data_IF_758660311033
#
_entry.id   IF_758660311033
#
_cell.length_a   1.000
_cell.length_b   1.000
_cell.length_c   1.000
_cell.angle_alpha   90.00
_cell.angle_beta   90.00
_cell.angle_gamma   90.00
#
_symmetry.space_group_name_H-M   'P 1'
#
loop_
_entity.id
_entity.type
_entity.pdbx_description
1 polymer ?
#
# COMPACT_ATOMS: atom_id res chain seq x y z
N UNK A 1 19.27 -4.56 2.04
CA UNK A 1 19.65 -3.04 1.91
C UNK A 1 18.95 -2.17 0.48
N UNK A 2 17.69 -2.99 0.02
CA UNK A 2 16.80 -1.51 -0.02
C UNK A 2 14.97 -1.94 1.18
N UNK A 3 15.21 -3.09 1.74
CA UNK A 3 14.03 -3.30 3.08
C UNK A 3 14.18 -2.48 3.90
N UNK A 4 15.37 -1.54 4.79
CA UNK A 4 15.28 -0.52 4.84
C UNK A 4 14.39 0.45 5.02
N UNK A 5 15.12 1.23 3.31
CA UNK A 5 14.27 2.20 2.74
C UNK A 5 12.64 1.97 2.47
N UNK A 6 12.74 1.11 1.99
CA UNK A 6 10.97 0.57 2.16
C UNK A 6 10.19 0.09 3.80
N UNK A 7 10.65 -0.65 4.42
CA UNK A 7 9.71 -0.26 6.07
C UNK A 7 9.90 0.75 5.94
N UNK A 8 10.80 2.18 6.15
CA UNK A 8 10.71 3.35 6.25
C UNK A 8 9.23 4.10 5.47
N UNK A 9 9.62 3.72 4.25
CA UNK A 9 8.55 4.45 3.00
C UNK A 9 7.19 3.89 3.62
N UNK A 10 6.42 2.59 3.80
CA UNK A 10 5.87 1.59 4.43
C UNK A 10 5.45 2.36 5.71
N UNK A 11 6.14 2.67 6.47
CA UNK A 11 6.04 3.40 7.83
C UNK A 11 5.36 4.90 7.78
N UNK A 12 5.77 5.57 6.84
CA UNK A 12 5.55 7.22 6.44
C UNK A 12 3.98 7.07 6.03
N UNK A 13 3.81 6.12 4.87
CA UNK A 13 2.21 5.91 4.57
C UNK A 13 1.13 5.81 5.65
N UNK A 14 1.63 4.94 6.77
CA UNK A 14 0.65 4.38 7.76
C UNK A 14 0.83 6.16 8.92
N UNK A 15 1.85 6.59 8.81
CA UNK A 15 1.53 8.03 9.51
C UNK A 15 0.91 8.74 9.41
N UNK A 16 0.89 9.10 7.53
CA UNK A 16 0.03 10.11 6.99
C UNK A 16 -1.36 9.62 6.56
N UNK A 17 -1.36 8.18 6.84
CA UNK A 17 -3.14 7.61 6.93
C UNK A 17 -3.50 7.75 8.38
N UNK A 18 -3.10 7.76 9.44
CA UNK A 18 -3.11 7.64 10.58
C UNK A 18 -3.59 9.33 10.91
N UNK A 19 -3.35 10.41 10.16
CA UNK A 19 -2.86 12.22 10.44
C UNK A 19 -4.13 12.55 9.62
N UNK A 20 -4.41 11.41 8.73
CA UNK A 20 -5.90 12.07 7.83
C UNK A 20 -7.02 11.18 8.41
N UNK A 21 -6.59 10.39 8.87
CA UNK A 21 -8.06 9.45 9.57
C UNK A 21 -8.66 10.01 10.96
N UNK A 22 -7.35 10.83 11.38
CA UNK A 22 -7.78 11.57 12.69
C UNK A 22 -8.54 12.90 12.76
N UNK A 23 -7.81 13.45 11.11
CA UNK A 23 -8.44 14.94 10.86
C UNK A 23 -10.16 14.58 9.76
N UNK A 24 -10.11 13.92 9.42
CA UNK A 24 -11.46 13.10 9.05
C UNK A 24 -12.66 12.28 10.10
N UNK A 25 -12.27 11.75 11.16
CA UNK A 25 -12.99 11.92 12.26
C UNK A 25 -13.52 12.85 13.02
N UNK A 26 -13.04 14.27 12.79
CA UNK A 26 -13.68 15.46 13.08
C UNK A 26 -14.54 15.74 12.60
N UNK A 27 -14.11 15.91 11.33
CA UNK A 27 -14.67 16.13 10.00
C UNK A 27 -16.46 14.92 10.07
N UNK A 28 -16.74 13.88 10.87
CA UNK A 28 -17.52 13.37 10.69
C UNK A 28 -17.51 12.48 9.40
N UNK A 29 -16.87 12.21 8.78
CA UNK A 29 -16.79 11.65 7.82
C UNK A 29 -17.11 10.35 7.32
N UNK A 30 -18.11 9.76 6.65
CA UNK A 30 -18.64 8.27 5.97
C UNK A 30 -17.22 7.07 6.50
N UNK A 31 -16.57 7.68 5.63
CA UNK A 31 -15.40 6.48 5.15
C UNK A 31 -13.92 6.97 6.52
N UNK A 32 -14.27 7.09 8.08
CA UNK A 32 -13.33 7.44 8.98
C UNK A 32 -12.57 6.12 9.14
N UNK A 33 -13.72 5.02 9.47
CA UNK A 33 -12.82 4.05 10.00
C UNK A 33 -12.04 3.14 8.45
N UNK A 34 -12.40 3.53 7.53
CA UNK A 34 -11.69 3.15 6.41
C UNK A 34 -10.03 3.64 6.47
N UNK A 35 -10.06 4.68 6.63
CA UNK A 35 -8.37 5.26 6.86
C UNK A 35 -7.95 4.65 7.82
N UNK A 36 -8.27 4.77 9.00
CA UNK A 36 -7.75 4.33 10.06
C UNK A 36 -7.45 2.23 9.82
N UNK A 37 -8.12 1.74 9.39
CA UNK A 37 -7.51 0.18 9.16
C UNK A 37 -7.03 0.67 7.96
N UNK A 38 -6.60 1.19 7.33
CA UNK A 38 -5.20 1.18 5.68
C UNK A 38 -4.51 1.74 6.89
N UNK A 39 -4.70 2.61 7.67
CA UNK A 39 -3.01 3.24 8.52
C UNK A 39 -2.64 1.94 9.34
N UNK A 40 -3.03 0.95 9.87
CA UNK A 40 -2.93 -0.21 10.65
C UNK A 40 -2.22 -1.33 9.57
N UNK A 41 -2.53 -1.60 8.70
CA UNK A 41 -2.65 -2.05 7.31
C UNK A 41 -1.67 -1.77 6.66
N UNK A 42 -0.87 -0.39 6.46
CA UNK A 42 0.12 -0.05 6.11
C UNK A 42 1.52 -0.36 7.19
N UNK A 43 0.97 -0.06 8.42
CA UNK A 43 1.73 -0.53 9.58
C UNK A 43 2.33 -1.97 9.51
N UNK A 44 1.60 -2.83 9.58
CA UNK A 44 1.82 -4.09 9.37
C UNK A 44 2.90 -4.38 8.45
N UNK A 45 2.33 -4.17 7.23
CA UNK A 45 3.16 -4.47 5.72
C UNK A 45 4.79 -3.35 5.99
N UNK A 46 5.10 -2.79 6.76
CA UNK A 46 5.99 -1.99 7.58
C UNK A 46 6.93 -2.71 8.23
N UNK A 47 6.56 -3.85 8.82
CA UNK A 47 6.43 -4.74 9.99
C UNK A 47 6.92 -5.88 9.20
N UNK A 48 6.30 -5.91 8.54
CA UNK A 48 6.43 -7.34 7.60
C UNK A 48 7.47 -7.66 6.82
N UNK A 49 8.04 -5.93 6.24
CA UNK A 49 9.22 -5.68 5.45
C UNK A 49 10.42 -5.89 5.99
N UNK A 50 10.52 -5.43 6.97
CA UNK A 50 11.57 -5.20 8.26
C UNK A 50 11.82 -6.64 8.88
N UNK A 51 10.97 -7.49 9.22
CA UNK A 51 11.24 -8.71 9.98
C UNK A 51 10.73 -9.68 9.13
N UNK A 52 10.84 -10.13 7.72
CA UNK A 52 10.38 -10.72 6.83
C UNK A 52 9.29 -11.39 6.88
N UNK A 53 8.15 -11.30 7.47
CA UNK A 53 7.22 -12.52 8.12
C UNK A 53 6.91 -13.05 7.01
N UNK A 54 6.53 -13.17 5.72
CA UNK A 54 6.34 -13.82 4.78
C UNK A 54 7.38 -14.81 4.41
N UNK A 55 8.45 -14.15 4.88
CA UNK A 55 9.39 -15.36 4.24
C UNK A 55 8.82 -16.58 5.35
N UNK A 56 8.76 -16.17 6.34
CA UNK A 56 7.98 -17.43 7.35
C UNK A 56 7.01 -18.00 7.44
N UNK A 57 6.37 -17.56 5.95
CA UNK A 57 5.16 -18.28 5.60
C UNK A 57 5.49 -19.45 4.64
N UNK A 58 6.53 -18.55 3.83
CA UNK A 58 7.13 -20.11 3.04
C UNK A 58 7.53 -21.05 3.55
N UNK A 59 8.34 -20.90 4.54
CA UNK A 59 9.22 -22.04 5.23
C UNK A 59 7.72 -23.30 5.97
N UNK A 60 6.86 -22.22 6.27
CA UNK A 60 5.58 -23.37 6.94
C UNK A 60 4.68 -23.57 6.23
N UNK A 61 4.26 -23.35 4.49
CA UNK A 61 3.89 -24.06 3.62
C UNK A 61 5.13 -24.25 2.47
N UNK A 62 5.90 -24.68 3.04
CA UNK A 62 7.25 -25.54 2.11
C UNK A 62 6.45 -26.63 1.30
N UNK A 63 5.98 -27.77 1.76
CA UNK A 63 4.68 -28.13 1.52
C UNK A 63 4.27 -27.95 0.01
N UNK A 64 4.04 -26.62 -0.35
CA UNK A 64 2.95 -26.14 -1.11
C UNK A 64 4.26 -25.67 -2.60
N UNK A 65 5.35 -25.27 -1.74
CA UNK A 65 6.70 -25.03 -2.75
C UNK A 65 7.14 -25.72 -4.31
N UNK A 66 6.50 -27.03 -4.31
CA UNK A 66 6.72 -28.08 -5.13
C UNK A 66 5.69 -28.00 -6.60
N UNK A 67 5.19 -26.58 -6.12
CA UNK A 67 4.03 -26.07 -7.46
C UNK A 67 4.85 -25.02 -7.70
N UNK A 68 5.51 -25.20 -9.36
CA UNK A 68 6.27 -24.42 -10.52
C UNK A 68 6.30 -22.79 -9.85
N UNK A 69 4.93 -22.21 -10.08
CA UNK A 69 4.37 -20.92 -9.94
C UNK A 69 4.25 -20.80 -8.31
N UNK A 70 4.33 -21.44 -7.81
CA UNK A 70 3.99 -20.88 -5.93
C UNK A 70 5.30 -21.49 -5.89
N UNK A 71 6.52 -21.42 -5.87
CA UNK A 71 7.97 -21.30 -5.61
C UNK A 71 7.92 -20.47 -4.24
N UNK A 72 7.15 -19.55 -4.04
CA UNK A 72 7.22 -18.84 -2.59
C UNK A 72 5.65 -19.39 -2.34
N UNK A 73 5.47 -20.06 -1.40
CA UNK A 73 3.55 -20.46 -1.14
C UNK A 73 2.94 -19.01 -0.70
N UNK A 74 3.33 -18.32 0.04
CA UNK A 74 2.68 -17.03 0.74
C UNK A 74 1.76 -16.00 -0.18
N UNK A 75 2.19 -16.09 -1.24
CA UNK A 75 1.67 -15.41 -2.56
C UNK A 75 -0.39 -16.51 -2.70
N UNK A 76 0.31 -17.61 -2.00
CA UNK A 76 -1.40 -18.41 -1.81
C UNK A 76 -2.62 -18.17 -0.73
N UNK A 77 -1.49 -17.09 0.27
CA UNK A 77 -2.36 -16.41 1.61
C UNK A 77 -2.90 -14.94 1.00
N UNK A 78 -1.95 -14.27 0.49
CA UNK A 78 -1.67 -12.74 -0.41
C UNK A 78 -2.69 -12.86 -1.51
N UNK A 79 -2.92 -13.73 -1.81
CA UNK A 79 -4.28 -13.39 -3.11
C UNK A 79 -5.29 -12.96 -2.65
N UNK A 80 -6.36 -14.09 -1.92
CA UNK A 80 -7.12 -14.00 -1.44
C UNK A 80 -7.25 -12.80 -0.28
N UNK A 81 -6.54 -12.27 0.49
CA UNK A 81 -6.46 -10.91 1.31
C UNK A 81 -6.58 -9.41 0.44
N UNK A 82 -5.86 -9.76 -0.94
CA UNK A 82 -5.96 -8.74 -1.70
C UNK A 82 -7.17 -8.58 -2.40
N UNK A 83 -7.75 -9.41 -2.91
CA UNK A 83 -9.43 -9.55 -3.50
C UNK A 83 -10.21 -9.31 -2.39
N UNK A 84 -10.11 -10.00 -1.18
CA UNK A 84 -11.13 -9.28 0.31
C UNK A 84 -10.49 -7.85 0.08
N UNK A 85 -9.58 -7.39 0.15
CA UNK A 85 -8.95 -5.83 0.51
C UNK A 85 -9.73 -5.32 -0.27
N UNK A 86 -9.67 -5.51 -2.29
CA UNK A 86 -10.25 -4.74 -3.41
C UNK A 86 -11.79 -5.03 -3.09
N UNK A 87 -12.33 -5.37 -2.92
CA UNK A 87 -13.94 -5.89 -2.92
C UNK A 87 -14.59 -4.94 -1.72
N UNK A 88 -13.68 -4.76 -0.50
CA UNK A 88 -13.97 -4.55 0.99
C UNK A 88 -13.62 -2.51 0.36
N UNK A 89 -12.88 -2.17 -0.13
CA UNK A 89 -12.43 -0.91 -0.67
C UNK A 89 -12.90 -0.33 -1.53
N UNK A 90 -13.35 -1.03 -2.49
CA UNK A 90 -13.84 -0.44 -3.94
C UNK A 90 -14.87 0.54 -3.61
N UNK A 91 -15.86 0.45 -3.09
CA UNK A 91 -16.78 1.51 -2.29
C UNK A 91 -16.39 2.75 -1.71
N UNK A 92 -15.05 2.99 -0.98
CA UNK A 92 -14.48 3.95 -0.37
C UNK A 92 -13.34 4.55 -1.77
N UNK A 93 -12.49 3.57 -2.41
CA UNK A 93 -12.03 4.29 -3.89
C UNK A 93 -12.77 4.69 -4.34
N UNK A 94 -14.47 4.48 -4.51
CA UNK A 94 -15.13 5.15 -5.67
C UNK A 94 -15.62 6.47 -5.36
N UNK A 95 -15.39 6.56 -3.93
CA UNK A 95 -16.06 7.85 -3.39
C UNK A 95 -14.41 9.00 -3.16
N UNK A 96 -13.41 8.56 -3.77
CA UNK A 96 -12.61 9.79 -3.31
C UNK A 96 -12.49 10.73 -4.60
N UNK A 97 -12.19 11.75 -4.61
CA UNK A 97 -11.68 12.80 -5.87
C UNK A 97 -11.37 11.90 -7.15
N UNK A 98 -11.46 12.00 -8.28
CA UNK A 98 -10.91 11.56 -9.73
C UNK A 98 -9.48 11.57 -9.98
N UNK A 99 -8.56 12.29 -9.37
CA UNK A 99 -7.61 12.63 -9.22
C UNK A 99 -6.18 11.60 -8.13
N UNK A 100 -7.34 11.52 -6.81
CA UNK A 100 -6.99 10.66 -5.83
C UNK A 100 -7.04 9.45 -5.89
N UNK A 101 -8.11 9.26 -6.71
CA UNK A 101 -8.61 7.64 -7.01
C UNK A 101 -7.47 7.03 -7.90
N UNK A 102 -7.72 7.90 -9.02
CA UNK A 102 -6.29 7.63 -10.13
C UNK A 102 -5.23 7.18 -9.14
N UNK A 103 -4.50 7.66 -8.56
CA UNK A 103 -3.29 7.72 -7.69
C UNK A 103 -3.35 6.63 -7.36
N UNK A 104 -4.38 6.31 -6.40
CA UNK A 104 -4.25 5.13 -5.71
C UNK A 104 -4.64 3.67 -6.32
N UNK A 105 -5.16 3.98 -7.31
CA UNK A 105 -5.40 2.51 -8.06
C UNK A 105 -4.06 2.47 -8.56
N UNK A 106 -3.27 3.35 -9.13
CA UNK A 106 -1.58 3.42 -9.53
C UNK A 106 -1.16 2.81 -8.76
N UNK A 107 -0.64 3.40 -7.51
CA UNK A 107 0.31 2.90 -6.47
C UNK A 107 -0.44 1.20 -6.37
N UNK A 108 -1.50 0.72 -6.13
CA UNK A 108 -1.77 -0.29 -6.10
C UNK A 108 -1.65 -1.49 -6.75
N UNK A 109 -1.87 -1.18 -8.10
CA UNK A 109 -1.02 -1.90 -9.68
C UNK A 109 0.52 -1.99 -9.66
N UNK A 110 0.97 -0.59 -9.63
CA UNK A 110 2.53 -1.07 -8.87
C UNK A 110 2.93 -1.75 -7.67
N UNK A 111 2.90 -1.48 -6.93
CA UNK A 111 3.05 -2.27 -5.65
C UNK A 111 2.65 -3.88 -5.52
N UNK A 112 1.28 -3.84 -5.34
CA UNK A 112 0.95 -5.18 -5.89
C UNK A 112 1.38 -5.86 -6.89
N UNK A 113 1.18 -5.34 -7.98
CA UNK A 113 1.73 -6.33 -9.24
C UNK A 113 3.47 -6.36 -9.02
N UNK A 114 4.32 -5.44 -8.41
CA UNK A 114 5.53 -6.00 -7.66
C UNK A 114 5.76 -6.74 -6.81
N UNK A 115 5.45 -6.60 -5.39
CA UNK A 115 4.77 -7.87 -4.60
C UNK A 115 4.86 -9.35 -5.46
N UNK A 116 3.00 -9.49 -5.39
CA UNK A 116 2.15 -10.66 -5.87
C UNK A 116 2.91 -11.03 -7.58
N UNK A 117 2.82 -10.18 -8.40
CA UNK A 117 2.98 -10.33 -9.64
C UNK A 117 4.31 -11.10 -9.98
N UNK A 118 5.61 -10.00 -9.57
CA UNK A 118 6.94 -10.19 -10.09
C UNK A 118 7.19 -11.63 -9.03
N UNK A 119 6.82 -12.14 -7.59
CA UNK A 119 7.00 -12.95 -6.50
C UNK A 119 6.74 -14.73 -7.86
N UNK A 120 5.29 -14.63 -8.30
CA UNK A 120 4.90 -15.63 -9.76
C UNK A 120 6.08 -15.67 -10.36
N UNK A 121 6.47 -15.00 -11.03
CA UNK A 121 7.27 -14.63 -12.45
C UNK A 121 8.99 -15.21 -12.00
N UNK A 122 9.51 -14.51 -10.55
CA UNK A 122 10.94 -14.81 -10.07
C UNK A 122 10.72 -16.38 -9.70
N UNK A 123 9.44 -16.82 -9.12
CA UNK A 123 9.35 -18.34 -8.54
C UNK A 123 9.42 -19.46 -9.50
N UNK A 124 8.64 -19.10 -10.47
CA UNK A 124 8.53 -19.92 -11.91
C UNK A 124 9.97 -19.61 -12.69
N UNK A 125 11.04 -18.63 -12.42
CA UNK A 125 12.14 -18.57 -13.02
C UNK A 125 13.24 -19.66 -12.11
N UNK A 126 13.38 -19.08 -10.77
CA UNK A 126 14.12 -19.56 -9.80
C UNK A 126 13.68 -21.22 -10.23
N UNK A 127 12.70 -21.55 -9.70
CA UNK A 127 12.41 -22.98 -10.38
C UNK A 127 13.35 -23.39 -10.88
N UNK A 128 13.06 -23.30 -11.92
CA UNK A 128 13.87 -23.49 -13.47
C UNK A 128 15.16 -23.44 -14.38
N UNK A 129 15.72 -22.10 -13.46
CA UNK A 129 16.62 -22.11 -13.79
C UNK A 129 18.00 -21.59 -12.96
N UNK A 130 17.62 -22.04 -11.17
CA UNK A 130 17.91 -21.17 -9.95
C UNK A 130 18.32 -19.47 -9.54
N UNK A 131 18.53 -19.93 -8.92
CA UNK A 131 18.39 -18.55 -8.12
C UNK A 131 20.34 -17.60 -8.42
N UNK A 132 21.29 -18.26 -8.43
CA UNK A 132 22.46 -17.69 -9.25
C UNK A 132 22.60 -16.83 -10.09
N UNK A 133 21.69 -16.29 -11.29
CA UNK A 133 22.00 -15.93 -12.16
C UNK A 133 21.46 -13.94 -12.57
N UNK A 134 22.41 -13.65 -13.48
CA UNK A 134 21.81 -12.36 -14.14
C UNK A 134 20.59 -12.07 -14.19
N UNK A 135 19.95 -12.93 -14.28
CA UNK A 135 18.57 -13.35 -15.37
C UNK A 135 17.41 -12.58 -13.62
N UNK A 136 17.74 -13.60 -12.58
CA UNK A 136 16.80 -13.59 -11.51
C UNK A 136 17.56 -12.31 -10.68
N UNK A 137 18.70 -11.54 -10.90
CA UNK A 137 18.97 -10.60 -10.17
C UNK A 137 17.80 -9.49 -10.58
N UNK A 138 18.11 -9.33 -12.08
CA UNK A 138 17.09 -8.51 -13.00
C UNK A 138 15.62 -8.34 -12.35
N UNK A 139 15.00 -9.89 -12.13
CA UNK A 139 13.94 -9.79 -11.87
C UNK A 139 13.51 -9.40 -10.26
N UNK A 140 14.43 -9.32 -9.79
CA UNK A 140 14.35 -9.16 -8.53
C UNK A 140 14.47 -7.66 -8.54
N UNK A 141 15.28 -7.16 -9.02
CA UNK A 141 15.37 -5.58 -9.02
C UNK A 141 14.39 -4.89 -9.57
N UNK A 142 13.40 -5.20 -10.71
CA UNK A 142 12.55 -5.22 -11.27
C UNK A 142 11.15 -5.02 -10.34
N UNK A 143 11.10 -5.76 -9.56
CA UNK A 143 10.24 -6.24 -7.97
C UNK A 143 10.21 -5.21 -7.33
N UNK A 144 11.51 -5.37 -6.62
CA UNK A 144 11.70 -4.01 -5.64
C UNK A 144 11.50 -2.36 -6.66
N UNK A 145 11.45 -2.44 -7.67
CA UNK A 145 11.62 -0.75 -8.30
C UNK A 145 10.19 -0.82 -8.76
N UNK A 146 9.03 -1.55 -8.82
CA UNK A 146 7.92 -1.56 -8.76
C UNK A 146 7.24 -0.92 -7.74
N UNK A 147 7.61 -2.08 -6.73
CA UNK A 147 7.01 -1.99 -4.93
C UNK A 147 7.55 -0.31 -4.63
N UNK A 148 8.70 0.22 -4.70
CA UNK A 148 9.11 1.41 -4.79
C UNK A 148 8.18 2.69 -5.72
N UNK A 149 7.91 2.04 -6.84
CA UNK A 149 7.33 3.46 -7.76
C UNK A 149 5.89 3.25 -6.99
N UNK A 150 5.09 2.16 -6.61
CA UNK A 150 4.02 2.24 -6.03
C UNK A 150 3.24 2.74 -4.60
N UNK A 151 4.64 2.59 -4.13
CA UNK A 151 4.70 3.35 -2.57
C UNK A 151 5.01 4.97 -2.96
N UNK A 152 5.61 5.14 -3.55
CA UNK A 152 6.30 6.85 -3.70
C UNK A 152 4.71 7.44 -4.40
N UNK A 153 3.68 6.92 -5.38
CA UNK A 153 2.83 7.21 -5.91
C UNK A 153 1.49 7.35 -4.98
N UNK A 154 1.77 6.36 -3.88
CA UNK A 154 0.86 6.52 -2.67
C UNK A 154 1.14 7.45 -1.97
N UNK A 155 2.45 7.93 -1.57
CA UNK A 155 2.94 9.20 -0.44
C UNK A 155 2.47 10.27 -1.39
N UNK A 156 2.73 10.43 -2.41
CA UNK A 156 2.34 11.52 -3.25
C UNK A 156 0.87 11.84 -3.39
N UNK A 157 -0.13 10.49 -3.59
CA UNK A 157 -1.34 10.66 -3.42
C UNK A 157 -1.89 11.24 -1.52
N UNK A 158 -1.39 10.81 -0.50
CA UNK A 158 -1.72 11.16 0.81
C UNK A 158 -1.12 12.64 1.21
N UNK A 159 -0.19 12.94 0.72
CA UNK A 159 0.16 14.22 0.85
C UNK A 159 -0.35 15.58 -0.07
N UNK A 160 -1.07 14.93 -1.30
CA UNK A 160 -1.66 15.73 -2.38
C UNK A 160 -3.46 15.90 -1.08
N UNK A 161 -3.72 14.93 -0.91
CA UNK A 161 -5.15 14.78 -0.30
C UNK A 161 -4.79 15.77 0.88
N UNK A 162 -3.92 15.39 2.02
CA UNK A 162 -3.66 16.10 3.24
C UNK A 162 -3.12 17.98 2.89
N UNK A 163 -2.72 18.42 1.95
CA UNK A 163 -2.74 19.57 1.39
C UNK A 163 -4.30 20.15 1.02
N UNK A 164 -5.00 19.57 0.11
CA UNK A 164 -6.43 19.84 0.04
C UNK A 164 -7.10 20.10 1.22
N UNK A 165 -7.02 19.19 1.85
CA UNK A 165 -8.25 19.37 3.40
C UNK A 165 -7.94 20.40 3.95
N UNK A 166 -6.18 21.24 4.05
CA UNK A 166 -5.57 22.02 4.83
C UNK A 166 -6.60 23.26 4.35
N UNK A 167 -6.21 23.48 2.78
CA UNK A 167 -7.03 24.35 2.24
C UNK A 167 -8.81 24.37 2.60
N UNK A 168 -9.55 23.51 2.74
CA UNK A 168 -10.79 23.56 2.58
C UNK A 168 -10.76 23.90 4.61
N UNK A 169 -10.44 23.30 5.39
CA UNK A 169 -10.20 23.98 6.69
C UNK A 169 -9.86 25.36 6.93
N UNK A 170 -9.12 25.98 6.08
CA UNK A 170 -8.65 26.52 6.23
C UNK A 170 -10.20 27.92 5.87
N UNK A 171 -10.23 27.52 4.89
CA UNK A 171 -11.28 28.52 4.13
C UNK A 171 -12.59 28.60 5.08
N UNK A 172 -12.80 27.32 5.86
CA UNK A 172 -14.40 26.97 6.47
C UNK A 172 -13.99 27.68 8.08
N UNK A 173 -12.83 29.14 8.35
CA UNK A 173 -12.55 28.95 9.60
C UNK A 173 -12.50 30.56 9.27
N UNK A 174 -12.06 30.62 8.21
CA UNK A 174 -12.80 32.39 7.52
C UNK A 174 -13.66 33.04 7.19
N UNK A 175 -14.55 31.82 6.82
CA UNK A 175 -16.38 32.31 6.55
C UNK A 175 -16.99 32.66 7.63
N UNK A 176 -16.80 31.19 8.90
CA UNK A 176 -17.00 31.60 10.18
C UNK A 176 -16.89 32.98 11.15
N UNK A 177 -15.69 33.09 11.01
CA UNK A 177 -15.10 34.47 11.77
C UNK A 177 -15.94 35.90 10.96
N UNK A 178 -16.05 35.71 9.60
CA UNK A 178 -16.79 36.77 8.54
C UNK A 178 -18.17 37.07 9.48
N UNK A 179 -19.15 35.77 9.62
CA UNK A 179 -20.75 35.39 9.95
C UNK A 179 -20.70 36.20 11.11
N UNK A 180 -19.64 35.76 12.30
CA UNK A 180 -19.66 36.66 13.51
C UNK A 180 -19.36 38.17 14.10
N UNK A 181 -18.66 38.66 12.67
CA UNK A 181 -18.69 40.01 12.35
C UNK A 181 -19.72 41.04 12.04
N UNK A 182 -20.69 40.24 11.46
CA UNK A 182 -21.97 41.15 11.16
C UNK A 182 -23.03 40.88 12.13
N UNK A 183 -22.57 40.61 13.05
CA UNK A 183 -24.26 40.79 14.07
C UNK A 183 -23.94 41.64 15.28
#
# INVERSE_FOLDING_TARGET
>A
MPTWYESIALLVCAILLAVIAFAKKRGNDKYQFHWSVLSIFFLYLSIDEAAQIHELFNVFLFSFSSYRIFHFPWVIIGIPIVIIFIITYMKFLINLPKNIRFLFILAGIFFVGGSLGMELVGGWYEFANGKENLIYAMISTIEESLEMIGTAFFVYALTYISLYFKEEVVFSFQERDFDLIKT
#
